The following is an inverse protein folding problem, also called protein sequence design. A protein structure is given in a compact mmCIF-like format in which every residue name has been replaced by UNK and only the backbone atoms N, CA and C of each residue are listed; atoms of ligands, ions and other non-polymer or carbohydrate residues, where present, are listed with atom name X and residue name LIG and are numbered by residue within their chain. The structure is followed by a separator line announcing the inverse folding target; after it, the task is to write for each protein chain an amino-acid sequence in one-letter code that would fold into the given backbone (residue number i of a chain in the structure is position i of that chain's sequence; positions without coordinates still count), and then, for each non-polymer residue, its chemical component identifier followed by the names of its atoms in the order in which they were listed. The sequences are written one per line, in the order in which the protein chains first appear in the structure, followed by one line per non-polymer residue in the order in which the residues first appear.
data_IF_050507731983
#
_entry.id   IF_050507731983
#
_cell.length_a   1.000
_cell.length_b   1.000
_cell.length_c   1.000
_cell.angle_alpha   90.00
_cell.angle_beta   90.00
_cell.angle_gamma   90.00
#
_symmetry.space_group_name_H-M   'P 1'
#
loop_
_entity.id
_entity.type
_entity.pdbx_description
1 polymer ?
#
# COMPACT_ATOMS: atom_id res chain seq x y z
N UNK A 1 -15.32 15.48 7.84
CA UNK A 1 -15.10 14.58 7.06
C UNK A 1 -13.13 13.87 7.06
N UNK A 2 -12.66 14.98 8.17
CA UNK A 2 -11.14 14.77 8.19
C UNK A 2 -10.86 13.35 9.35
N UNK A 3 -11.52 13.22 10.46
CA UNK A 3 -11.91 11.69 11.19
C UNK A 3 -12.25 10.39 10.39
N UNK A 4 -12.90 10.92 9.54
CA UNK A 4 -13.20 9.22 9.04
C UNK A 4 -12.07 9.16 8.32
N UNK A 5 -11.43 9.94 7.53
CA UNK A 5 -10.12 9.63 6.48
C UNK A 5 -8.90 9.31 7.42
N UNK A 6 -8.96 9.89 8.46
CA UNK A 6 -8.06 9.54 9.39
C UNK A 6 -7.95 8.32 10.00
N UNK A 7 -8.91 8.02 10.02
CA UNK A 7 -8.84 6.63 10.66
C UNK A 7 -8.80 5.64 9.68
N UNK A 8 -9.22 5.90 8.93
CA UNK A 8 -9.20 5.30 7.34
C UNK A 8 -7.52 4.83 6.96
N UNK A 9 -6.95 5.92 6.79
CA UNK A 9 -5.93 5.87 6.67
C UNK A 9 -5.02 5.13 8.00
N UNK A 10 -5.32 5.24 9.11
CA UNK A 10 -4.51 4.13 10.06
C UNK A 10 -5.10 2.70 9.83
N UNK A 11 -6.28 2.47 9.30
CA UNK A 11 -6.72 0.91 9.46
C UNK A 11 -5.95 0.61 7.87
N UNK A 12 -5.41 1.23 6.56
CA UNK A 12 -5.01 0.38 5.51
C UNK A 12 -3.71 0.68 5.84
N UNK A 13 -2.67 1.97 6.31
CA UNK A 13 -1.56 1.87 7.03
C UNK A 13 -1.47 0.62 7.77
N UNK A 14 -1.66 0.28 8.85
CA UNK A 14 -1.83 -1.39 9.80
C UNK A 14 -1.94 -2.55 9.41
N UNK A 15 -2.87 -2.72 8.21
CA UNK A 15 -2.97 -3.52 7.50
C UNK A 15 -1.34 -4.20 6.65
N UNK A 16 -0.90 -3.42 5.77
CA UNK A 16 0.14 -2.66 4.95
C UNK A 16 1.37 -3.44 6.23
N UNK A 17 1.97 -2.65 7.61
CA UNK A 17 2.55 -3.17 8.04
C UNK A 17 2.49 -4.65 8.93
N UNK A 18 1.62 -5.12 8.82
CA UNK A 18 1.09 -6.48 9.55
C UNK A 18 0.77 -7.00 9.15
N UNK A 19 -0.09 -6.94 8.46
CA UNK A 19 -1.11 -8.46 7.51
C UNK A 19 -0.78 -8.76 6.31
N UNK A 20 -0.34 -7.61 5.37
CA UNK A 20 0.11 -7.67 4.21
C UNK A 20 1.67 -8.17 3.76
N UNK A 21 2.40 -7.24 5.31
CA UNK A 21 3.71 -7.75 5.39
C UNK A 21 4.59 -9.28 5.58
N UNK A 22 3.28 -9.36 6.58
CA UNK A 22 3.51 -11.29 6.64
C UNK A 22 2.92 -12.45 5.88
N UNK A 23 2.16 -11.75 4.83
CA UNK A 23 1.90 -12.31 3.28
C UNK A 23 2.64 -12.28 2.30
N UNK A 24 2.78 -10.98 1.99
CA UNK A 24 4.24 -10.34 1.33
C UNK A 24 5.66 -11.73 1.85
N UNK A 25 6.10 -11.56 2.66
CA UNK A 25 7.15 -12.67 2.98
C UNK A 25 6.69 -13.87 3.42
N UNK A 26 5.44 -14.44 3.60
CA UNK A 26 5.39 -15.74 3.51
C UNK A 26 5.24 -16.26 2.08
N UNK A 27 4.25 -15.71 1.33
CA UNK A 27 4.39 -15.66 -0.19
C UNK A 27 5.87 -15.66 -0.80
N UNK A 28 6.73 -15.17 -0.59
CA UNK A 28 8.20 -14.96 -1.30
C UNK A 28 9.10 -16.20 -0.58
N UNK A 29 9.08 -16.88 0.65
CA UNK A 29 9.91 -17.51 1.51
C UNK A 29 9.22 -19.25 1.26
N UNK A 30 8.11 -19.12 1.13
CA UNK A 30 7.26 -20.95 1.24
C UNK A 30 6.56 -21.12 0.07
N UNK A 31 6.22 -19.97 -0.62
CA UNK A 31 5.12 -20.08 -2.11
C UNK A 31 3.78 -20.71 -1.68
N UNK A 32 2.95 -19.75 -0.53
CA UNK A 32 2.29 -20.46 0.23
C UNK A 32 0.88 -20.48 -1.04
N UNK A 33 0.35 -20.90 -1.78
CA UNK A 33 -1.10 -20.03 -1.97
C UNK A 33 -1.63 -19.55 -1.52
N UNK A 34 -1.75 -19.41 -0.48
CA UNK A 34 -3.00 -18.49 0.13
C UNK A 34 -2.58 -17.03 0.04
N UNK A 35 -1.44 -16.77 0.72
CA UNK A 35 -0.39 -15.39 0.76
C UNK A 35 -0.18 -15.17 -0.60
N UNK A 36 0.03 -15.62 -1.84
CA UNK A 36 0.19 -15.41 -3.51
C UNK A 36 -0.89 -14.62 -3.59
N UNK A 37 -2.04 -15.45 -3.26
CA UNK A 37 -3.36 -14.60 -3.96
C UNK A 37 -3.29 -12.97 -3.28
N UNK A 38 -3.10 -13.21 -2.18
CA UNK A 38 -3.06 -11.46 -1.43
C UNK A 38 -2.40 -10.89 -1.98
N UNK A 39 -0.81 -11.54 -2.54
CA UNK A 39 -0.11 -10.22 -3.42
C UNK A 39 -0.64 -10.28 -4.35
N UNK A 40 -0.94 -11.40 -5.28
CA UNK A 40 -1.52 -11.09 -6.70
C UNK A 40 -2.60 -10.04 -6.56
N UNK A 41 -3.71 -9.80 -5.91
CA UNK A 41 -4.62 -8.94 -5.61
C UNK A 41 -3.90 -7.31 -5.49
N UNK A 42 -2.97 -7.38 -4.37
CA UNK A 42 -2.55 -6.05 -4.37
C UNK A 42 -1.88 -5.64 -5.60
N UNK A 43 -0.44 -6.63 -6.66
CA UNK A 43 -0.64 -6.21 -8.10
C UNK A 43 -1.87 -5.82 -8.44
N UNK A 44 -2.36 -6.78 -8.79
CA UNK A 44 -3.62 -5.91 -9.70
C UNK A 44 -4.71 -4.84 -9.06
N UNK A 45 -4.41 -4.15 -7.94
CA UNK A 45 -4.97 -2.96 -7.53
C UNK A 45 -3.86 -1.87 -8.54
N UNK A 46 -2.47 -2.06 -8.24
CA UNK A 46 -1.66 -1.39 -8.24
C UNK A 46 -1.51 -1.12 -9.98
N UNK A 47 -1.92 -2.15 -10.82
CA UNK A 47 -2.11 -1.56 -12.61
C UNK A 47 -2.87 -1.26 -12.93
N UNK A 48 -4.20 -0.47 -12.08
CA UNK A 48 -4.86 0.49 -11.98
C UNK A 48 -4.93 1.76 -11.34
N UNK A 49 -3.79 1.91 -10.14
CA UNK A 49 -3.64 3.08 -9.72
C UNK A 49 -2.98 4.30 -10.66
N UNK A 50 -2.76 5.51 -10.58
CA UNK A 50 -2.12 5.64 -10.97
C UNK A 50 -0.58 5.81 -10.84
N UNK A 51 0.25 5.63 -12.14
CA UNK A 51 1.38 5.47 -11.84
C UNK A 51 2.74 6.13 -10.39
N UNK A 52 2.82 7.44 -10.17
CA UNK A 52 3.16 7.55 -8.96
C UNK A 52 2.64 6.94 -7.33
N UNK A 53 1.33 6.75 -7.44
CA UNK A 53 0.73 6.03 -6.44
C UNK A 53 1.19 5.14 -5.92
N UNK A 54 1.28 3.93 -7.26
CA UNK A 54 1.85 2.44 -7.37
C UNK A 54 2.70 2.30 -7.47
N UNK A 55 3.76 3.20 -7.67
CA UNK A 55 5.06 3.09 -7.39
C UNK A 55 5.28 3.62 -5.80
N UNK A 56 4.95 4.40 -5.14
CA UNK A 56 5.19 4.63 -3.78
C UNK A 56 4.45 3.58 -3.10
N UNK A 57 3.29 2.85 -3.26
CA UNK A 57 2.95 1.25 -2.42
C UNK A 57 4.00 0.63 -2.80
N UNK A 58 4.38 0.25 -4.29
CA UNK A 58 5.11 -0.74 -4.49
C UNK A 58 6.31 -1.00 -3.74
N UNK A 59 7.24 -0.02 -3.72
CA UNK A 59 8.51 0.34 -2.99
C UNK A 59 8.69 0.36 -2.21
N UNK A 60 7.86 0.93 -1.04
CA UNK A 60 7.46 0.82 0.67
C UNK A 60 6.94 -0.51 0.91
N UNK A 61 5.65 -1.01 0.32
CA UNK A 61 5.42 -1.97 0.87
C UNK A 61 5.75 -3.64 0.00
N UNK A 62 5.74 -3.80 -1.03
CA UNK A 62 6.25 -4.84 -2.00
C UNK A 62 7.84 -5.16 -1.59
N UNK A 63 8.58 -3.80 -1.62
CA UNK A 63 10.00 -3.83 -1.71
C UNK A 63 10.61 -3.77 -0.22
N UNK A 64 9.77 -3.17 0.42
CA UNK A 64 9.91 -2.77 2.11
C UNK A 64 10.61 -2.04 2.28
N UNK A 65 11.22 -0.89 1.41
CA UNK A 65 11.81 0.33 1.59
C UNK A 65 11.70 0.87 2.10
N UNK A 66 12.75 1.87 2.69
CA UNK A 66 12.65 2.84 4.14
C UNK A 66 11.99 4.44 3.56
N UNK A 67 11.43 5.05 3.87
CA UNK A 67 10.67 6.44 3.25
C UNK A 67 11.98 6.90 2.62
N UNK A 68 13.12 6.78 3.68
CA UNK A 68 14.13 7.99 2.67
C UNK A 68 14.38 7.18 1.24
N UNK A 69 14.60 5.62 1.37
CA UNK A 69 14.64 5.22 -0.24
C UNK A 69 13.92 5.34 -0.72
N UNK A 70 12.86 5.19 -0.34
CA UNK A 70 11.59 5.48 -1.53
C UNK A 70 11.54 7.40 -1.94
N UNK A 71 12.03 7.93 -1.09
CA UNK A 71 11.79 9.42 -1.75
C UNK A 71 13.15 9.63 -2.62
N UNK A 72 14.21 9.09 -2.76
CA UNK A 72 15.22 8.78 -2.97
C UNK A 72 15.16 8.57 -4.91
N UNK A 73 14.28 7.82 -4.76
CA UNK A 73 14.39 6.63 -5.87
C UNK A 73 12.89 7.16 -6.56
N UNK A 74 12.22 8.27 -6.34
CA UNK A 74 10.71 9.12 -6.62
C UNK A 74 11.11 10.56 -6.57
N UNK A 75 13.08 10.81 -6.43
CA UNK A 75 13.83 12.06 -6.46
C UNK A 75 12.25 13.19 -6.12
N UNK A 76 11.89 12.61 -4.62
CA UNK A 76 11.24 13.90 -3.67
C UNK A 76 12.14 14.17 -2.69
N UNK A 77 12.36 15.58 -3.09
CA UNK A 77 13.08 16.95 -2.80
C UNK A 77 12.32 17.25 -1.20
N UNK A 78 11.34 17.37 -0.36
CA UNK A 78 10.70 17.40 0.69
C UNK A 78 9.90 15.90 1.33
N UNK A 79 10.07 16.24 2.77
CA UNK A 79 9.37 14.85 3.23
C UNK A 79 7.66 15.49 3.32
N UNK A 80 7.06 17.17 2.91
CA UNK A 80 6.01 17.20 3.21
C UNK A 80 5.51 16.61 1.92
N UNK A 81 6.08 16.90 0.81
CA UNK A 81 5.75 16.66 -0.73
C UNK A 81 5.07 15.34 -0.28
N UNK A 82 6.44 14.27 0.23
CA UNK A 82 6.38 12.75 -0.08
C UNK A 82 5.20 12.09 1.08
N UNK A 83 5.43 12.59 1.90
CA UNK A 83 4.31 12.11 3.12
C UNK A 83 2.72 12.06 2.03
N UNK A 84 2.41 13.42 1.86
CA UNK A 84 1.39 14.42 0.63
C UNK A 84 1.05 13.18 0.13
N UNK A 85 1.91 12.36 -1.09
CA UNK A 85 1.57 11.85 -2.39
C UNK A 85 1.21 10.56 -1.11
N UNK A 86 2.55 9.84 -0.13
CA UNK A 86 2.16 8.37 0.23
C UNK A 86 0.58 8.67 1.00
N UNK A 87 -0.29 9.62 1.32
CA UNK A 87 -1.22 9.72 2.05
C UNK A 87 -2.24 8.97 0.68
N UNK A 88 -2.14 10.65 -0.15
CA UNK A 88 -2.99 10.12 -1.38
C UNK A 88 -3.01 8.52 -1.71
N UNK A 89 -1.99 8.10 -2.25
CA UNK A 89 -1.27 6.71 -2.53
C UNK A 89 -2.35 5.25 -2.03
N UNK A 90 -2.20 5.84 -0.40
CA UNK A 90 -2.69 4.86 0.28
C UNK A 90 -3.78 5.07 0.44
N UNK A 91 -5.01 6.52 0.54
CA UNK A 91 -6.28 6.15 -0.09
C UNK A 91 -6.66 5.60 -1.02
N UNK A 92 -6.34 6.25 -2.32
CA UNK A 92 -6.35 5.92 -3.56
C UNK A 92 -6.40 4.04 -3.70
N UNK A 93 -5.03 3.23 -3.08
CA UNK A 93 -5.37 2.12 -3.03
C UNK A 93 -6.34 1.24 -2.15
N UNK A 94 -6.92 2.22 -0.99
CA UNK A 94 -8.18 1.51 -0.03
C UNK A 94 -9.48 1.69 -0.79
N UNK A 95 -9.97 2.89 -1.88
CA UNK A 95 -10.40 3.30 -2.48
C UNK A 95 -10.37 1.70 -3.44
N UNK A 96 -9.74 1.69 -4.11
CA UNK A 96 -9.64 0.37 -4.91
C UNK A 96 -9.87 -0.84 -5.21
N UNK A 97 -9.04 -1.33 -3.68
CA UNK A 97 -8.91 -2.43 -3.18
C UNK A 97 -10.60 -2.91 -2.03
N UNK A 98 -11.06 -1.92 -1.96
CA UNK A 98 -12.33 -1.88 -1.65
C UNK A 98 -13.27 -2.08 -3.00
N UNK A 99 -13.14 -1.79 -3.85
CA UNK A 99 -13.74 -2.17 -5.40
C UNK A 99 -13.61 -3.98 -6.03
N UNK A 100 -12.80 -3.93 -5.86
CA UNK A 100 -11.72 -5.47 -5.80
C UNK A 100 -12.56 -6.11 -5.30
N UNK A 101 -13.32 -5.52 -3.76
CA UNK A 101 -14.06 -6.59 -2.73
C UNK A 101 -13.20 -7.07 -1.86
N UNK A 102 -12.08 -7.27 -1.68
CA UNK A 102 -10.91 -8.02 -0.83
C UNK A 102 -10.59 -6.99 0.30
N UNK A 103 -10.49 -5.69 0.94
CA UNK A 103 -10.34 -4.86 1.46
C UNK A 103 -11.60 -3.96 1.89
N UNK A 104 -11.95 -4.82 3.50
CA UNK A 104 -13.37 -3.72 4.01
C UNK A 104 -12.81 -2.90 4.90
N UNK A 105 -12.06 -1.84 5.03
CA UNK A 105 -12.28 -0.94 5.47
C UNK A 105 -13.15 0.12 6.77
N UNK A 106 -14.51 0.21 6.52
CA UNK A 106 -15.31 0.93 6.57
C UNK A 106 -16.40 0.18 7.57
N UNK A 107 -15.94 -1.18 7.93
CA UNK A 107 -16.42 -1.92 9.17
C UNK A 107 -15.85 -1.34 10.40
#
# INVERSE_FOLDING_TARGET
MAEREIKRLGKIRKWFETDFRIANRRAAAFHEPEFQRIVDLVKSVLEVMQDESSKIIELKFIKELSNNQVMERLDYWSDSTYYRHKKKALLEFADLASDFGFLCLDK
#
